data_IF_999248866358
#
_entry.id   IF_999248866358
#
_cell.length_a   1.000
_cell.length_b   1.000
_cell.length_c   1.000
_cell.angle_alpha   90.00
_cell.angle_beta   90.00
_cell.angle_gamma   90.00
#
_symmetry.space_group_name_H-M   'P 1'
#
loop_
_entity.id
_entity.type
_entity.pdbx_description
1 polymer ?
#
# COMPACT_ATOMS: atom_id res chain seq x y z
N UNK A 1 -22.05 18.74 21.35
CA UNK A 1 -21.01 18.40 22.31
C UNK A 1 -21.08 19.16 23.66
N UNK A 2 -21.90 18.27 24.75
CA UNK A 2 -21.98 18.15 26.46
C UNK A 2 -20.09 19.00 26.82
N UNK A 3 -19.92 19.73 27.70
CA UNK A 3 -18.73 19.73 28.43
C UNK A 3 -18.71 18.14 29.06
N UNK A 4 -19.67 17.74 29.42
CA UNK A 4 -19.51 16.10 29.96
C UNK A 4 -18.95 15.58 29.16
N UNK A 5 -19.31 15.42 27.46
CA UNK A 5 -18.69 14.70 26.71
C UNK A 5 -17.53 14.60 26.93
N UNK A 6 -16.77 16.05 26.44
CA UNK A 6 -14.96 16.47 27.08
C UNK A 6 -14.38 15.69 27.95
N UNK A 7 -15.21 16.20 29.23
CA UNK A 7 -14.28 15.24 30.07
C UNK A 7 -14.09 13.78 30.32
N UNK A 8 -15.44 13.17 29.77
CA UNK A 8 -15.32 11.90 29.36
C UNK A 8 -14.24 11.24 28.89
N UNK A 9 -14.02 12.24 27.85
CA UNK A 9 -12.85 12.20 26.87
C UNK A 9 -11.32 12.01 27.23
N UNK A 10 -11.73 12.86 27.83
CA UNK A 10 -10.50 13.68 28.41
C UNK A 10 -9.14 12.64 29.54
N UNK A 11 -10.53 12.07 30.39
CA UNK A 11 -10.13 10.92 31.97
C UNK A 11 -10.10 9.85 30.95
N UNK A 12 -9.90 9.75 29.75
CA UNK A 12 -9.77 8.00 29.21
C UNK A 12 -8.42 8.29 28.97
N UNK A 13 -7.97 6.79 29.62
CA UNK A 13 -6.76 6.08 29.47
C UNK A 13 -6.32 6.11 27.96
N UNK A 14 -6.89 5.80 27.00
CA UNK A 14 -6.29 5.60 25.73
C UNK A 14 -6.13 6.50 25.04
N UNK A 15 -6.60 7.77 25.76
CA UNK A 15 -5.93 9.46 25.40
C UNK A 15 -4.94 9.49 25.64
N UNK A 16 -4.87 8.97 26.95
CA UNK A 16 -3.69 9.35 27.42
C UNK A 16 -2.44 8.71 26.83
N UNK A 17 -2.73 7.31 26.51
CA UNK A 17 -2.04 6.01 25.63
C UNK A 17 -1.41 6.68 24.17
N UNK A 18 -2.33 6.98 23.71
CA UNK A 18 -2.45 7.67 22.71
C UNK A 18 -1.68 8.91 22.33
N UNK A 19 -1.83 9.76 22.93
CA UNK A 19 -1.04 11.32 23.31
C UNK A 19 0.64 10.58 23.34
N UNK A 20 1.24 9.94 24.49
CA UNK A 20 2.21 9.65 24.51
C UNK A 20 2.60 8.89 23.04
N UNK A 21 2.61 8.01 23.15
CA UNK A 21 2.64 7.11 22.20
C UNK A 21 2.98 8.12 20.53
N UNK A 22 2.12 9.16 20.19
CA UNK A 22 2.04 9.75 19.37
C UNK A 22 3.45 11.18 19.56
N UNK A 23 4.14 10.97 20.79
CA UNK A 23 5.07 12.23 21.21
C UNK A 23 6.52 11.28 20.62
N UNK A 24 6.36 9.65 20.90
CA UNK A 24 7.81 8.96 19.94
C UNK A 24 7.20 8.83 18.98
N UNK A 25 7.72 9.81 17.75
CA UNK A 25 7.75 9.39 15.93
C UNK A 25 9.46 9.49 16.20
N UNK A 26 10.35 8.35 16.02
CA UNK A 26 11.58 8.00 15.57
C UNK A 26 12.31 8.32 14.13
N UNK A 27 11.49 8.83 13.44
CA UNK A 27 11.47 8.81 12.23
C UNK A 27 11.00 9.71 11.38
N UNK A 28 11.92 10.47 10.25
CA UNK A 28 11.66 11.68 9.74
C UNK A 28 10.47 11.27 8.36
N UNK A 29 10.49 10.30 7.92
CA UNK A 29 10.10 9.78 6.86
C UNK A 29 8.62 9.33 7.17
N UNK A 30 8.24 9.10 8.21
CA UNK A 30 6.99 9.01 8.49
C UNK A 30 6.26 10.26 8.70
N UNK A 31 7.02 11.28 9.30
CA UNK A 31 6.03 12.39 9.63
C UNK A 31 6.27 13.62 8.04
N UNK A 32 7.07 13.14 7.62
CA UNK A 32 7.13 13.89 6.46
C UNK A 32 7.37 13.34 4.81
N UNK A 33 5.54 13.20 4.32
CA UNK A 33 5.55 12.44 3.33
C UNK A 33 6.38 13.20 1.98
N UNK A 34 7.47 12.96 1.64
CA UNK A 34 8.82 13.12 0.26
C UNK A 34 7.38 13.54 -1.06
N UNK A 35 7.03 14.31 -1.54
CA UNK A 35 7.07 14.79 -3.17
C UNK A 35 7.39 13.94 -3.99
N UNK A 36 7.01 13.60 -4.82
CA UNK A 36 7.59 12.75 -6.31
C UNK A 36 9.08 12.82 -6.77
N UNK A 37 9.49 14.03 -6.90
CA UNK A 37 10.90 14.63 -6.55
C UNK A 37 11.59 14.09 -5.62
N UNK A 38 11.15 14.99 -4.48
CA UNK A 38 11.96 14.48 -3.66
C UNK A 38 12.23 12.97 -2.83
N UNK A 39 11.61 11.71 -3.38
CA UNK A 39 11.02 10.75 -3.63
C UNK A 39 12.44 10.28 -4.87
N UNK A 40 12.72 10.57 -5.68
CA UNK A 40 13.27 10.25 -6.52
C UNK A 40 14.66 10.43 -6.54
N UNK A 41 15.02 11.57 -5.34
CA UNK A 41 16.41 11.92 -4.69
C UNK A 41 16.72 10.79 -3.59
N UNK A 42 15.43 10.52 -2.91
CA UNK A 42 15.79 9.38 -1.13
C UNK A 42 16.05 7.73 -2.45
N UNK A 43 15.57 7.71 -3.75
CA UNK A 43 15.79 6.58 -4.43
C UNK A 43 17.12 6.41 -4.91
N UNK A 44 17.94 7.57 -5.56
CA UNK A 44 18.59 7.90 -6.34
C UNK A 44 20.10 7.27 -4.77
N UNK A 45 20.05 8.19 -3.41
CA UNK A 45 20.80 7.97 -2.82
C UNK A 45 20.67 6.13 -2.24
N UNK A 46 18.92 5.68 -2.20
CA UNK A 46 19.61 4.16 -1.53
C UNK A 46 19.97 3.13 -2.85
N UNK A 47 20.08 3.60 -3.49
CA UNK A 47 20.46 3.02 -4.99
C UNK A 47 21.89 3.44 -5.33
N UNK A 48 22.87 4.15 -4.78
CA UNK A 48 23.92 3.95 -5.34
C UNK A 48 24.62 3.56 -4.14
N UNK A 49 25.58 2.51 -4.48
CA UNK A 49 26.91 1.43 -3.96
C UNK A 49 27.71 2.08 -2.60
N UNK A 50 28.05 3.62 -3.42
CA UNK A 50 29.06 4.16 -2.18
C UNK A 50 28.25 5.14 -1.50
N UNK A 51 26.84 4.96 -0.91
CA UNK A 51 26.57 5.80 -0.12
C UNK A 51 26.43 5.05 1.65
N UNK A 52 26.42 5.85 2.29
CA UNK A 52 26.98 5.58 3.52
C UNK A 52 25.60 4.60 4.37
N UNK A 53 24.88 4.00 3.33
CA UNK A 53 23.85 3.11 4.60
C UNK A 53 24.27 1.89 4.15
N UNK A 54 25.70 1.31 4.33
CA UNK A 54 26.59 0.45 4.41
C UNK A 54 25.60 -1.23 3.51
N UNK A 55 24.72 -0.83 2.64
CA UNK A 55 23.90 -1.94 1.78
C UNK A 55 24.93 -2.43 0.14
N UNK A 56 25.98 -1.50 0.06
CA UNK A 56 26.52 -1.44 -1.34
C UNK A 56 25.61 -1.80 -2.30
N UNK A 57 25.50 -2.07 -3.63
CA UNK A 57 24.55 -2.37 -4.50
C UNK A 57 23.39 -3.30 -4.33
N UNK A 58 23.28 -3.41 -2.98
CA UNK A 58 22.21 -4.44 -3.10
C UNK A 58 20.53 -4.48 -3.10
N UNK A 59 20.16 -2.85 -2.76
CA UNK A 59 19.41 -2.13 -3.28
C UNK A 59 19.01 -2.38 -4.65
N UNK A 60 20.23 -1.97 -5.52
CA UNK A 60 20.04 -1.93 -7.10
C UNK A 60 19.68 -3.60 -7.55
N UNK A 61 20.47 -4.24 -6.92
CA UNK A 61 20.47 -6.07 -7.56
C UNK A 61 18.85 -6.23 -7.06
N UNK A 62 18.35 -6.06 -5.77
CA UNK A 62 16.74 -6.56 -5.30
C UNK A 62 15.85 -5.31 -6.11
N UNK A 63 16.19 -4.16 -6.76
CA UNK A 63 15.72 -3.60 -7.68
C UNK A 63 15.68 -4.45 -9.51
N UNK A 64 16.70 -4.66 -9.68
CA UNK A 64 16.80 -5.72 -10.86
C UNK A 64 16.00 -7.19 -11.03
N UNK A 65 16.20 -7.84 -9.61
CA UNK A 65 15.55 -8.84 -9.76
C UNK A 65 13.87 -8.80 -9.65
N UNK A 66 13.31 -7.68 -9.28
CA UNK A 66 12.25 -7.42 -9.35
C UNK A 66 11.33 -6.88 -10.65
N UNK A 67 12.23 -6.38 -11.54
CA UNK A 67 12.47 -5.65 -12.66
C UNK A 67 12.21 -7.33 -13.37
N UNK A 68 12.82 -8.07 -13.69
CA UNK A 68 13.05 -9.65 -13.94
C UNK A 68 11.62 -10.26 -13.66
N UNK A 69 10.59 -9.88 -12.77
CA UNK A 69 9.67 -10.79 -12.02
C UNK A 69 8.54 -10.19 -12.28
N UNK A 70 8.37 -8.71 -12.59
CA UNK A 70 7.74 -7.90 -13.05
C UNK A 70 7.32 -8.42 -14.61
N UNK A 71 8.37 -8.17 -15.12
CA UNK A 71 8.35 -8.49 -17.28
C UNK A 71 8.78 -9.63 -17.35
N UNK A 72 8.21 -10.80 -16.75
CA UNK A 72 8.26 -12.34 -16.66
C UNK A 72 7.32 -13.23 -16.04
N UNK A 73 6.50 -14.47 -16.54
CA UNK A 73 5.78 -15.15 -16.20
C UNK A 73 6.47 -16.77 -16.00
N UNK A 74 6.24 -17.10 -17.40
CA UNK A 74 6.31 -18.63 -17.58
C UNK A 74 8.42 -18.55 -18.54
N UNK A 75 8.35 -16.87 -19.35
CA UNK A 75 9.88 -17.05 -20.21
C UNK A 75 9.76 -15.87 -19.50
N UNK A 76 11.44 -15.29 -19.73
CA UNK A 76 11.99 -14.06 -19.42
C UNK A 76 11.58 -12.84 -19.99
N UNK A 77 10.63 -11.79 -19.52
CA UNK A 77 10.16 -10.81 -20.56
C UNK A 77 8.68 -11.10 -21.04
N UNK A 78 8.30 -12.45 -21.21
CA UNK A 78 7.08 -12.99 -21.57
C UNK A 78 5.97 -11.68 -21.50
N UNK A 79 5.25 -10.82 -20.59
CA UNK A 79 5.19 -10.01 -20.14
C UNK A 79 5.04 -8.82 -20.76
N UNK A 80 6.25 -8.50 -21.05
CA UNK A 80 6.63 -7.60 -22.43
C UNK A 80 5.99 -7.75 -23.60
N UNK A 81 6.04 -6.44 -24.26
CA UNK A 81 6.02 -6.46 -25.50
C UNK A 81 7.30 -7.18 -26.70
N UNK A 82 7.32 -8.04 -27.44
CA UNK A 82 8.43 -9.34 -27.70
C UNK A 82 9.03 -8.03 -28.92
N UNK A 83 10.61 -7.58 -28.91
CA UNK A 83 11.13 -7.55 -29.24
C UNK A 83 11.41 -6.00 -28.88
N UNK A 84 11.02 -5.34 -27.97
CA UNK A 84 11.24 -4.32 -27.10
C UNK A 84 12.55 -3.86 -26.63
N UNK A 85 12.89 -2.89 -26.23
CA UNK A 85 13.93 -2.70 -25.38
C UNK A 85 13.82 -3.79 -23.86
N UNK A 86 12.85 -3.22 -23.21
CA UNK A 86 13.09 -4.18 -22.08
C UNK A 86 12.75 -5.24 -21.92
N UNK A 87 11.96 -5.65 -22.95
CA UNK A 87 11.89 -7.36 -23.39
C UNK A 87 13.07 -7.91 -23.61
N UNK A 88 14.11 -7.64 -24.50
CA UNK A 88 15.67 -7.93 -24.47
C UNK A 88 16.27 -7.88 -23.21
N UNK A 89 15.98 -6.74 -22.59
CA UNK A 89 16.36 -6.72 -21.03
C UNK A 89 16.34 -7.57 -20.12
N UNK A 90 15.04 -8.17 -20.26
CA UNK A 90 15.04 -9.16 -19.17
C UNK A 90 15.35 -10.34 -19.69
N UNK A 91 15.56 -10.70 -21.19
CA UNK A 91 16.27 -12.00 -21.49
C UNK A 91 17.90 -12.09 -21.46
N UNK A 92 18.34 -10.99 -21.35
CA UNK A 92 19.55 -10.93 -20.96
C UNK A 92 20.19 -10.67 -19.47
N UNK A 93 19.49 -9.92 -18.37
CA UNK A 93 19.43 -9.83 -17.37
C UNK A 93 18.66 -10.61 -16.44
N UNK A 94 19.04 -12.43 -16.66
CA UNK A 94 18.68 -12.87 -15.95
C UNK A 94 19.08 -13.30 -14.27
N UNK A 95 18.21 -13.41 -13.34
CA UNK A 95 18.83 -13.59 -11.57
C UNK A 95 19.75 -13.94 -11.99
N UNK A 96 20.07 -15.08 -12.10
CA UNK A 96 21.30 -15.90 -12.21
C UNK A 96 22.81 -14.47 -12.53
N UNK A 97 22.39 -14.07 -13.24
CA UNK A 97 22.72 -12.81 -14.30
C UNK A 97 23.11 -11.66 -13.03
N UNK A 98 22.12 -11.35 -13.26
CA UNK A 98 22.11 -10.47 -11.58
C UNK A 98 22.59 -10.21 -10.68
N UNK A 99 22.37 -11.83 -9.84
CA UNK A 99 23.18 -11.97 -8.57
C UNK A 99 24.81 -12.58 -9.09
N UNK A 100 25.40 -12.43 -10.10
CA UNK A 100 26.58 -12.67 -10.21
C UNK A 100 27.82 -11.66 -10.62
N UNK A 101 26.49 -10.42 -11.51
CA UNK A 101 26.97 -9.21 -11.75
C UNK A 101 27.49 -7.93 -10.31
N UNK A 102 28.47 -7.30 -10.73
CA UNK A 102 28.97 -6.35 -9.56
C UNK A 102 28.36 -5.02 -10.18
N UNK A 103 27.47 -4.46 -9.35
CA UNK A 103 26.71 -2.81 -9.34
C UNK A 103 27.34 -1.42 -8.84
N UNK A 104 28.51 -1.55 -8.57
CA UNK A 104 29.56 -0.40 -7.73
C UNK A 104 29.62 0.61 -8.95
N UNK A 105 29.72 0.47 -10.04
CA UNK A 105 29.63 2.11 -10.53
C UNK A 105 28.17 2.73 -11.49
N UNK A 106 27.26 1.75 -10.98
CA UNK A 106 25.36 2.93 -10.92
C UNK A 106 25.58 3.93 -10.73
N UNK A 107 25.14 4.58 -12.03
CA UNK A 107 24.81 6.30 -11.47
C UNK A 107 23.43 6.75 -11.56
N UNK A 108 22.69 7.05 -10.67
CA UNK A 108 21.25 7.63 -10.94
C UNK A 108 21.14 9.36 -11.41
N UNK A 109 20.63 9.22 -12.60
CA UNK A 109 20.03 10.52 -12.49
C UNK A 109 18.80 10.99 -12.56
N UNK A 110 18.81 12.69 -12.13
CA UNK A 110 17.12 12.40 -11.27
C UNK A 110 16.89 13.88 -12.41
N UNK A 111 16.01 14.59 -13.01
CA UNK A 111 15.37 15.86 -13.79
C UNK A 111 16.10 15.78 -14.71
N UNK A 112 16.95 14.56 -15.84
CA UNK A 112 17.69 14.40 -16.72
C UNK A 112 17.24 15.98 -17.13
N UNK A 113 18.00 16.27 -17.63
CA UNK A 113 17.62 18.06 -18.33
C UNK A 113 18.11 17.59 -19.70
N UNK A 114 17.10 17.21 -20.31
CA UNK A 114 17.62 16.52 -21.91
C UNK A 114 18.47 17.76 -22.60
N UNK A 115 19.48 18.18 -22.85
CA UNK A 115 20.12 19.35 -23.89
C UNK A 115 18.87 19.34 -25.11
N UNK A 116 18.18 20.23 -25.27
CA UNK A 116 17.17 20.12 -26.85
C UNK A 116 16.13 21.64 -26.38
N UNK A 117 14.98 21.68 -27.30
CA UNK A 117 13.98 22.60 -27.45
C UNK A 117 12.95 21.62 -27.16
N UNK A 118 12.94 20.73 -25.92
CA UNK A 118 11.83 19.76 -25.64
C UNK A 118 10.99 20.24 -24.32
N UNK A 119 9.55 20.56 -24.44
CA UNK A 119 9.10 20.95 -23.30
C UNK A 119 9.75 20.58 -21.71
N UNK A 120 9.53 21.33 -20.79
CA UNK A 120 9.69 21.05 -19.50
C UNK A 120 8.92 19.74 -19.00
N UNK A 121 7.56 19.43 -19.30
CA UNK A 121 6.95 18.30 -19.29
C UNK A 121 7.55 16.75 -19.92
N UNK A 122 8.81 16.71 -20.68
CA UNK A 122 9.39 15.79 -21.31
C UNK A 122 10.45 15.02 -20.66
N UNK A 123 11.49 15.43 -19.40
CA UNK A 123 12.06 14.92 -18.95
C UNK A 123 11.53 13.54 -18.11
N UNK A 124 12.03 12.80 -18.35
CA UNK A 124 12.38 11.41 -17.51
C UNK A 124 12.73 11.79 -15.85
N UNK A 125 11.84 11.31 -15.02
CA UNK A 125 12.58 11.45 -13.49
C UNK A 125 13.72 11.24 -12.82
N UNK A 126 13.56 9.91 -14.10
CA UNK A 126 14.54 9.51 -13.07
C UNK A 126 15.64 8.45 -14.20
N UNK A 127 16.91 8.37 -14.28
CA UNK A 127 17.39 7.62 -15.51
C UNK A 127 18.62 6.81 -14.62
N UNK A 128 19.10 5.95 -14.58
CA UNK A 128 19.92 4.98 -14.01
C UNK A 128 21.12 4.11 -14.75
N UNK A 129 22.42 4.95 -15.07
CA UNK A 129 23.39 3.84 -15.97
C UNK A 129 24.07 3.56 -15.46
N UNK A 130 24.94 2.52 -16.02
CA UNK A 130 26.18 1.50 -15.54
C UNK A 130 26.55 1.40 -16.23
N UNK A 131 28.03 2.35 -16.24
CA UNK A 131 28.83 1.79 -17.61
C UNK A 131 29.74 0.71 -17.36
N UNK A 132 29.79 -0.24 -16.12
CA UNK A 132 30.73 -1.21 -16.62
C UNK A 132 29.97 -2.41 -16.82
N UNK A 133 28.68 -2.49 -16.36
CA UNK A 133 27.70 -3.74 -16.73
C UNK A 133 27.13 -3.42 -18.55
N UNK A 134 27.22 -2.03 -18.99
CA UNK A 134 25.80 -1.35 -20.12
C UNK A 134 24.55 -1.65 -19.74
N UNK A 135 24.11 -0.77 -18.65
CA UNK A 135 22.71 -0.57 -18.83
C UNK A 135 22.52 0.57 -18.70
N UNK A 136 20.99 0.91 -19.15
CA UNK A 136 20.27 2.09 -18.93
C UNK A 136 18.66 2.07 -18.87
N UNK A 137 18.34 2.33 -17.37
CA UNK A 137 17.15 2.31 -17.35
C UNK A 137 16.42 3.33 -16.97
N UNK A 138 15.19 3.69 -17.54
CA UNK A 138 14.62 5.20 -17.82
C UNK A 138 13.57 4.23 -16.23
N UNK A 139 12.75 5.51 -15.48
CA UNK A 139 12.34 5.30 -14.65
C UNK A 139 11.36 6.34 -14.85
N UNK A 140 10.15 6.00 -14.82
CA UNK A 140 9.01 7.28 -14.69
C UNK A 140 7.98 6.61 -12.96
N UNK A 141 7.95 7.83 -12.11
CA UNK A 141 7.95 8.00 -10.69
C UNK A 141 6.27 8.74 -10.31
N UNK A 142 5.51 8.00 -9.71
CA UNK A 142 3.96 8.59 -9.72
C UNK A 142 3.89 8.43 -7.96
N UNK A 143 3.23 8.90 -7.70
CA UNK A 143 2.86 9.51 -6.30
C UNK A 143 1.25 8.92 -5.65
N UNK A 144 0.76 7.74 -6.73
CA UNK A 144 -0.57 7.68 -6.61
C UNK A 144 -1.37 8.18 -7.43
N UNK A 145 -1.05 8.56 -8.26
CA UNK A 145 -1.69 8.91 -9.92
C UNK A 145 -2.04 8.34 -11.03
N UNK A 146 -3.11 8.49 -11.57
CA UNK A 146 -3.27 6.99 -12.32
C UNK A 146 -2.41 7.52 -13.66
N UNK A 147 -1.86 6.82 -14.61
CA UNK A 147 -1.07 7.39 -15.98
C UNK A 147 -2.13 7.92 -16.78
N UNK A 148 -1.72 8.60 -17.40
CA UNK A 148 -2.60 9.62 -18.52
C UNK A 148 -2.13 8.55 -19.00
N UNK A 149 -3.85 8.25 -20.38
CA UNK A 149 -3.90 7.81 -21.45
C UNK A 149 -3.28 8.47 -22.63
N UNK A 150 -2.06 7.55 -22.92
CA UNK A 150 -0.56 7.43 -24.08
C UNK A 150 0.76 8.63 -23.52
N UNK A 151 0.26 8.91 -22.28
CA UNK A 151 1.70 8.92 -21.36
C UNK A 151 3.05 8.06 -21.44
N UNK A 152 2.94 7.52 -21.36
CA UNK A 152 4.01 6.31 -21.13
C UNK A 152 4.39 6.11 -22.81
N UNK A 153 3.53 6.60 -23.59
CA UNK A 153 3.86 6.26 -25.24
C UNK A 153 4.82 7.28 -25.83
N UNK A 154 4.56 8.51 -25.07
CA UNK A 154 4.61 9.53 -25.78
C UNK A 154 6.32 9.97 -24.91
N UNK A 155 6.24 9.24 -23.30
CA UNK A 155 7.89 9.21 -22.59
C UNK A 155 8.62 8.71 -24.14
N UNK A 156 8.34 7.14 -23.84
CA UNK A 156 8.94 6.09 -24.41
C UNK A 156 9.74 7.42 -25.97
N UNK A 157 8.75 8.09 -26.61
CA UNK A 157 8.98 8.27 -27.93
C UNK A 157 10.53 9.39 -27.49
N UNK A 158 10.50 10.31 -26.36
CA UNK A 158 10.94 10.87 -25.80
C UNK A 158 12.35 10.69 -25.22
N UNK A 159 12.49 9.46 -24.58
CA UNK A 159 13.55 8.57 -23.64
C UNK A 159 14.59 8.09 -25.67
N UNK A 160 13.58 7.70 -26.53
CA UNK A 160 13.91 6.97 -27.81
C UNK A 160 14.97 8.19 -28.04
N UNK A 161 14.34 9.10 -28.87
CA UNK A 161 15.39 10.12 -29.24
C UNK A 161 16.37 10.53 -28.45
N UNK A 162 16.37 11.05 -27.23
CA UNK A 162 17.53 11.47 -26.66
C UNK A 162 18.60 10.30 -25.98
N UNK A 163 17.76 9.11 -25.10
CA UNK A 163 19.01 8.44 -24.64
C UNK A 163 19.10 7.27 -25.93
N UNK A 164 18.04 6.68 -25.45
CA UNK A 164 18.54 5.20 -26.71
C UNK A 164 19.09 5.02 -28.26
N UNK A 165 18.74 6.08 -28.67
CA UNK A 165 19.76 6.46 -30.17
C UNK A 165 20.78 7.63 -30.03
N UNK A 166 21.18 7.96 -28.82
CA UNK A 166 22.53 8.46 -28.18
C UNK A 166 23.81 7.10 -28.31
N UNK A 167 25.06 7.35 -29.67
CA UNK A 167 25.72 6.68 -30.06
C UNK A 167 26.43 5.84 -28.88
N UNK A 168 26.62 6.91 -27.71
CA UNK A 168 27.27 6.23 -26.33
C UNK A 168 26.69 5.15 -25.67
N UNK A 169 25.40 4.91 -25.98
CA UNK A 169 24.43 3.61 -25.56
C UNK A 169 23.67 3.00 -26.90
N UNK A 170 24.77 2.75 -27.95
CA UNK A 170 24.29 2.04 -28.71
C UNK A 170 24.14 0.54 -28.50
N UNK A 171 25.73 0.23 -27.54
CA UNK A 171 25.48 -1.42 -27.27
C UNK A 171 24.96 -1.51 -25.45
N UNK A 172 24.56 -0.52 -25.25
CA UNK A 172 23.65 -0.79 -23.84
C UNK A 172 22.46 -1.39 -24.05
N UNK A 173 21.97 -2.34 -22.91
CA UNK A 173 20.70 -3.08 -22.54
C UNK A 173 19.91 -1.76 -21.89
N UNK A 174 18.48 -1.98 -22.58
CA UNK A 174 18.03 -0.74 -21.95
C UNK A 174 16.67 -0.85 -21.61
N UNK A 175 16.12 -0.80 -20.72
CA UNK A 175 14.88 -1.15 -20.06
C UNK A 175 14.01 0.53 -19.44
N UNK A 176 12.74 0.22 -19.40
CA UNK A 176 11.29 1.40 -19.01
C UNK A 176 10.79 0.68 -18.37
N UNK A 177 10.62 1.64 -17.01
CA UNK A 177 10.18 1.36 -15.70
C UNK A 177 8.94 2.19 -15.11
N UNK A 178 8.09 2.05 -14.84
CA UNK A 178 6.83 2.40 -14.50
C UNK A 178 6.99 2.17 -12.91
N UNK A 179 6.73 3.22 -11.93
CA UNK A 179 6.69 2.61 -10.63
C UNK A 179 5.76 3.82 -10.21
N UNK A 180 4.84 2.98 -9.57
CA UNK A 180 3.79 3.47 -9.14
C UNK A 180 3.26 3.04 -7.47
N UNK A 181 3.14 3.22 -6.27
CA UNK A 181 2.58 2.79 -4.98
C UNK A 181 1.17 1.90 -5.00
N UNK A 182 0.41 2.36 -6.00
CA UNK A 182 -0.92 1.71 -6.23
C UNK A 182 -0.82 0.77 -7.60
N UNK A 183 0.32 0.47 -7.88
CA UNK A 183 0.53 -0.39 -9.28
C UNK A 183 0.67 -1.77 -8.81
N UNK A 184 -0.68 -2.76 -9.41
CA UNK A 184 0.21 -4.16 -8.62
C UNK A 184 0.45 -4.96 -10.44
N UNK A 185 1.43 -5.57 -10.10
CA UNK A 185 2.38 -5.65 -11.07
C UNK A 185 1.53 -6.57 -12.08
N UNK A 186 1.24 -7.81 -11.39
CA UNK A 186 0.41 -8.89 -11.81
C UNK A 186 -1.16 -8.38 -12.39
N UNK A 187 -1.82 -7.47 -12.09
CA UNK A 187 -3.10 -6.85 -12.63
C UNK A 187 -2.76 -5.09 -13.45
N UNK A 188 -1.86 -5.09 -13.81
CA UNK A 188 -1.64 -3.80 -14.90
C UNK A 188 -3.11 -3.19 -15.56
N UNK A 189 -3.07 -2.25 -15.48
CA UNK A 189 -4.78 -2.20 -16.17
C UNK A 189 -4.16 -2.10 -18.16
N UNK A 190 -5.80 -2.86 -18.51
CA UNK A 190 -5.63 -3.03 -19.96
C UNK A 190 -4.87 -1.90 -20.91
N UNK A 191 -4.95 -0.65 -20.83
CA UNK A 191 -4.43 0.68 -21.22
C UNK A 191 -2.72 0.93 -21.23
N UNK A 192 -2.14 -0.31 -20.46
CA UNK A 192 -0.90 0.28 -19.95
C UNK A 192 0.27 -0.37 -21.38
N UNK A 193 1.16 0.17 -20.78
CA UNK A 193 1.73 0.52 -22.48
C UNK A 193 3.03 -1.04 -21.84
N UNK A 194 2.41 -2.39 -22.57
CA UNK A 194 3.45 -3.23 -22.08
C UNK A 194 4.90 -3.29 -22.98
N UNK A 195 5.24 -2.26 -23.53
CA UNK A 195 7.19 -1.58 -23.07
C UNK A 195 7.86 -1.34 -22.48
N UNK A 196 6.70 -0.81 -21.00
CA UNK A 196 7.26 -0.38 -19.63
C UNK A 196 7.28 -1.83 -19.30
N UNK A 197 7.85 -1.80 -17.84
CA UNK A 197 7.58 -2.83 -17.06
C UNK A 197 7.42 -1.93 -15.68
N UNK A 198 6.06 -2.46 -15.34
CA UNK A 198 5.12 -1.50 -13.74
C UNK A 198 5.45 -2.76 -12.47
N UNK A 199 5.54 -1.93 -11.79
CA UNK A 199 5.72 -2.26 -10.76
C UNK A 199 5.60 -1.39 -9.61
N UNK A 200 5.25 -1.47 -8.23
CA UNK A 200 5.27 -0.89 -7.01
C UNK A 200 6.56 -0.73 -6.64
N UNK A 201 6.53 -0.66 -5.39
CA UNK A 201 7.82 -0.41 -4.05
C UNK A 201 7.90 -1.18 -3.30
N UNK A 202 7.04 -2.98 -3.74
CA UNK A 202 6.97 -3.82 -2.76
C UNK A 202 8.67 -4.94 -2.95
N UNK A 203 9.19 -4.26 -3.82
CA UNK A 203 10.59 -4.67 -3.95
C UNK A 203 11.55 -4.12 -2.78
N UNK A 204 11.22 -2.99 -2.43
CA UNK A 204 12.37 -2.46 -1.32
C UNK A 204 12.05 -3.28 -0.21
N UNK A 205 11.12 -4.33 0.13
CA UNK A 205 10.51 -4.74 1.24
C UNK A 205 12.34 -6.30 1.65
N UNK A 206 12.83 -6.37 0.29
CA UNK A 206 14.51 -7.16 0.54
C UNK A 206 15.44 -6.21 0.99
N UNK A 207 15.61 -4.79 0.45
CA UNK A 207 16.68 -3.64 1.53
C UNK A 207 15.97 -3.46 2.73
N UNK A 208 14.81 -3.36 2.76
CA UNK A 208 14.23 -3.11 4.18
C UNK A 208 14.46 -4.44 5.38
N UNK A 209 14.14 -5.45 4.96
CA UNK A 209 14.86 -6.81 5.92
C UNK A 209 16.28 -6.93 5.96
N UNK A 210 16.76 -6.70 5.41
CA UNK A 210 18.68 -6.52 5.56
C UNK A 210 18.68 -5.19 6.30
N UNK A 211 18.50 -4.03 6.09
CA UNK A 211 18.67 -3.04 6.63
C UNK A 211 18.33 -3.12 8.43
N UNK A 212 17.34 -3.49 8.35
CA UNK A 212 16.42 -3.71 9.70
C UNK A 212 17.49 -5.02 10.55
N UNK A 213 17.94 -6.09 10.10
CA UNK A 213 18.78 -6.91 10.09
C UNK A 213 20.34 -6.61 10.70
N UNK A 214 20.73 -5.40 9.86
CA UNK A 214 21.94 -4.58 10.73
C UNK A 214 21.49 -3.63 11.25
N UNK A 215 20.58 -2.96 11.99
CA UNK A 215 20.35 -1.66 12.78
C UNK A 215 19.96 -3.06 13.91
N UNK A 216 19.57 -4.06 14.24
CA UNK A 216 19.62 -5.31 15.24
C UNK A 216 20.99 -5.78 15.43
N UNK A 217 21.89 -5.66 14.40
CA UNK A 217 23.40 -5.99 14.96
C UNK A 217 24.09 -4.80 15.48
N UNK A 218 23.71 -3.64 15.75
CA UNK A 218 23.88 -2.38 16.39
C UNK A 218 24.62 -1.39 14.47
N UNK A 219 24.01 -1.92 13.79
CA UNK A 219 24.78 -0.90 12.57
C UNK A 219 23.69 0.46 12.71
N UNK A 220 24.00 1.44 12.96
CA UNK A 220 23.04 2.34 13.23
C UNK A 220 23.39 3.37 11.58
N UNK A 221 24.16 3.30 10.92
CA UNK A 221 24.02 3.88 9.76
C UNK A 221 22.96 3.32 8.54
N UNK A 222 22.85 1.93 8.39
CA UNK A 222 21.40 1.50 8.30
C UNK A 222 20.10 1.75 8.38
N UNK A 223 19.94 2.33 9.97
CA UNK A 223 18.67 3.24 10.17
C UNK A 223 17.69 4.29 9.32
N UNK A 224 18.52 5.33 8.42
CA UNK A 224 17.82 5.75 7.33
C UNK A 224 17.53 5.23 6.18
N UNK A 225 18.11 4.28 5.89
CA UNK A 225 17.86 3.28 4.59
C UNK A 225 16.54 2.23 5.13
N UNK A 226 16.45 2.18 6.45
CA UNK A 226 15.03 1.19 7.49
C UNK A 226 13.87 2.28 7.51
N UNK A 227 13.92 2.90 7.62
CA UNK A 227 12.91 4.52 7.78
C UNK A 227 12.58 4.82 6.30
N UNK A 228 14.15 4.76 5.54
CA UNK A 228 13.07 5.09 3.65
C UNK A 228 12.12 4.04 3.27
N UNK A 229 12.79 3.01 3.80
CA UNK A 229 11.70 1.69 3.06
C UNK A 229 10.59 1.49 3.92
N UNK A 230 10.78 1.51 5.07
CA UNK A 230 9.23 1.65 6.00
C UNK A 230 8.38 2.92 5.51
N UNK A 231 9.18 4.22 5.01
CA UNK A 231 7.87 5.10 4.83
C UNK A 231 7.04 4.75 3.50
N UNK A 232 7.73 4.09 2.39
CA UNK A 232 7.82 3.98 0.99
C UNK A 232 6.94 2.48 1.01
N UNK A 233 7.14 1.54 1.87
CA UNK A 233 6.53 0.42 1.86
C UNK A 233 5.41 0.61 3.02
N UNK A 234 4.01 -0.40 2.78
CA UNK A 234 2.96 -0.52 3.52
C UNK A 234 2.90 -1.33 4.76
N UNK A 235 4.25 -1.16 5.01
CA UNK A 235 4.98 -1.24 6.87
C UNK A 235 4.41 -0.82 7.36
N UNK A 236 3.33 -1.65 8.27
CA UNK A 236 2.88 -1.32 9.93
C UNK A 236 3.44 -1.79 10.91
N UNK A 237 4.12 -0.43 11.13
CA UNK A 237 4.95 -0.58 12.72
C UNK A 237 4.23 -0.95 13.92
N UNK A 238 4.67 -1.54 14.79
CA UNK A 238 3.22 -2.25 15.48
C UNK A 238 3.13 -1.37 16.42
N UNK A 239 4.07 0.49 16.93
CA UNK A 239 3.69 1.71 17.25
C UNK A 239 2.56 1.98 16.55
N UNK A 240 2.53 2.21 15.34
CA UNK A 240 1.34 2.62 14.79
C UNK A 240 0.07 2.16 14.18
N UNK A 241 -0.29 0.76 14.32
CA UNK A 241 -0.78 -0.20 15.07
C UNK A 241 -1.94 -0.80 15.91
N UNK A 242 -0.75 -0.22 17.36
CA UNK A 242 -1.47 0.44 18.51
C UNK A 242 -1.97 1.60 18.59
N UNK A 243 -1.02 2.96 17.60
CA UNK A 243 -1.74 4.04 17.55
C UNK A 243 -3.09 4.13 17.01
N UNK A 244 -3.36 3.39 15.57
CA UNK A 244 -4.25 3.09 14.89
C UNK A 244 -5.31 2.51 15.78
N UNK A 245 -5.34 1.63 16.44
CA UNK A 245 -6.16 0.72 17.26
C UNK A 245 -6.93 1.78 18.25
N UNK A 246 -5.87 2.46 19.08
CA UNK A 246 -6.49 3.36 20.20
C UNK A 246 -7.26 4.53 19.80
N UNK A 247 -6.93 5.16 18.21
CA UNK A 247 -7.97 5.86 17.62
C UNK A 247 -8.86 5.82 17.46
N UNK A 248 -9.53 4.08 16.59
CA UNK A 248 -10.62 4.09 16.89
C UNK A 248 -11.60 3.76 17.65
N UNK A 249 -10.68 3.12 18.80
CA UNK A 249 -11.72 2.69 20.50
C UNK A 249 -11.80 4.06 20.88
N UNK A 250 -11.39 5.14 20.94
CA UNK A 250 -11.94 6.35 21.28
C UNK A 250 -12.70 7.31 20.61
N UNK A 251 -12.66 6.86 18.93
CA UNK A 251 -13.56 7.45 17.88
C UNK A 251 -15.25 6.87 18.59
N UNK A 252 -15.07 5.25 18.41
CA UNK A 252 -16.24 4.52 18.84
C UNK A 252 -16.75 5.20 20.25
N UNK A 253 -16.05 4.77 21.05
CA UNK A 253 -16.50 5.55 22.47
C UNK A 253 -17.13 7.12 22.35
N UNK A 254 -16.14 8.29 21.84
CA UNK A 254 -16.75 9.34 22.05
C UNK A 254 -16.91 10.33 20.65
N UNK A 255 -18.24 9.90 20.31
CA UNK A 255 -18.12 10.43 18.67
C UNK A 255 -18.65 11.75 18.62
N UNK A 256 -19.44 12.08 19.43
CA UNK A 256 -19.74 13.84 19.77
C UNK A 256 -18.49 14.96 19.50
N UNK A 257 -16.80 13.82 20.61
CA UNK A 257 -16.05 14.80 20.56
C UNK A 257 -15.10 14.86 19.09
N UNK A 258 -15.14 13.92 18.47
CA UNK A 258 -14.67 13.69 17.51
C UNK A 258 -15.04 14.45 16.83
N UNK A 259 -16.53 14.86 16.50
CA UNK A 259 -17.20 15.32 15.27
C UNK A 259 -17.12 16.87 16.04
N UNK A 260 -17.46 17.40 16.84
CA UNK A 260 -16.28 18.64 17.51
C UNK A 260 -14.60 19.17 16.98
N UNK A 261 -14.19 17.84 17.22
CA UNK A 261 -12.24 17.99 17.04
C UNK A 261 -12.57 18.12 15.46
N UNK A 262 -13.16 17.52 14.30
CA UNK A 262 -12.99 18.29 13.03
C UNK A 262 -13.28 19.81 13.09
N UNK A 263 -14.48 20.50 14.13
CA UNK A 263 -14.42 21.67 13.74
C UNK A 263 -12.76 22.69 14.53
N UNK A 264 -12.45 22.17 15.43
CA UNK A 264 -11.03 22.43 16.11
C UNK A 264 -9.91 22.36 15.06
N UNK A 265 -9.84 21.45 14.19
CA UNK A 265 -8.97 21.30 13.39
C UNK A 265 -8.96 22.29 12.59
N UNK A 266 -10.37 22.54 11.88
CA UNK A 266 -10.45 23.49 10.98
C UNK A 266 -10.35 24.63 11.52
N UNK A 267 -10.67 25.48 12.24
CA UNK A 267 -9.69 26.25 12.86
C UNK A 267 -8.27 26.73 13.16
N UNK A 268 -7.96 25.40 13.93
CA UNK A 268 -6.43 25.70 13.76
C UNK A 268 -5.12 25.52 12.57
N UNK A 269 -6.34 25.51 11.07
CA UNK A 269 -5.31 25.69 10.43
C UNK A 269 -5.60 26.83 9.69
N UNK A 270 -6.35 28.21 9.88
CA UNK A 270 -6.44 29.08 9.55
C UNK A 270 -6.48 30.28 10.61
N UNK A 271 -5.92 30.91 10.70
CA UNK A 271 -5.12 31.97 12.14
C UNK A 271 -6.41 32.59 11.94
N UNK A 272 -7.21 33.49 11.14
CA UNK A 272 -8.20 34.19 10.91
C UNK A 272 -9.65 33.45 11.35
N UNK A 273 -9.31 32.54 11.89
CA UNK A 273 -10.84 31.87 12.61
C UNK A 273 -10.59 31.91 13.87
N UNK A 274 -9.52 32.60 14.32
CA UNK A 274 -9.40 32.63 15.79
C UNK A 274 -9.65 33.31 16.67
N UNK A 275 -10.97 33.48 17.30
CA UNK A 275 -11.21 34.78 18.13
C UNK A 275 -11.28 34.40 19.73
N UNK A 276 -11.42 35.84 20.15
CA UNK A 276 -11.24 35.70 21.33
C UNK A 276 -12.04 34.73 22.56
N UNK A 277 -13.45 34.21 22.36
CA UNK A 277 -14.56 33.15 22.56
C UNK A 277 -13.73 31.71 22.68
N UNK A 278 -12.49 31.76 21.70
CA UNK A 278 -12.10 30.31 21.39
C UNK A 278 -10.56 30.29 22.07
N UNK A 279 -9.80 31.63 22.49
CA UNK A 279 -8.63 32.01 23.18
C UNK A 279 -8.87 31.75 24.39
N UNK A 280 -9.54 32.60 24.83
CA UNK A 280 -9.91 32.96 26.28
C UNK A 280 -11.61 33.10 26.88
N UNK A 281 -12.03 32.25 26.04
CA UNK A 281 -13.30 31.97 26.71
C UNK A 281 -13.60 30.47 27.50
N UNK A 282 -14.78 30.52 27.86
CA UNK A 282 -15.44 29.11 28.84
C UNK A 282 -15.78 27.94 28.35
N UNK A 283 -15.89 26.77 28.46
CA UNK A 283 -16.69 25.85 28.11
C UNK A 283 -15.75 24.96 27.43
N UNK A 284 -16.67 23.97 26.70
CA UNK A 284 -16.27 22.95 26.04
C UNK A 284 -15.41 23.13 24.80
N UNK A 285 -16.12 24.27 24.22
CA UNK A 285 -15.63 24.44 22.90
C UNK A 285 -13.86 24.70 22.63
N UNK A 286 -13.85 25.77 24.25
CA UNK A 286 -12.34 26.31 23.95
C UNK A 286 -11.24 25.50 24.40
N UNK A 287 -12.16 24.49 25.63
CA UNK A 287 -10.75 23.39 26.03
C UNK A 287 -10.67 22.65 25.08
N UNK A 288 -11.78 21.74 24.37
CA UNK A 288 -11.66 21.24 23.18
C UNK A 288 -10.34 21.25 21.90
N UNK A 289 -10.52 22.86 21.91
CA UNK A 289 -9.49 23.94 20.63
C UNK A 289 -8.31 24.04 21.68
N UNK A 290 -7.93 24.33 22.99
CA UNK A 290 -6.61 23.93 23.58
C UNK A 290 -5.82 22.56 23.58
N UNK A 291 -7.22 21.41 23.70
CA UNK A 291 -6.34 20.24 23.44
C UNK A 291 -6.18 19.79 22.38
N UNK A 292 -6.50 20.28 21.44
CA UNK A 292 -6.15 20.07 20.13
C UNK A 292 -4.96 21.00 19.42
N UNK A 293 -5.05 22.09 19.79
CA UNK A 293 -3.28 22.60 19.47
C UNK A 293 -2.40 21.95 20.26
N UNK A 294 -2.96 21.72 21.58
CA UNK A 294 -1.27 20.68 22.49
C UNK A 294 -1.27 19.24 21.68
N UNK A 295 -2.34 18.26 21.26
CA UNK A 295 -2.18 17.22 21.12
C UNK A 295 -2.05 17.25 19.32
N UNK A 296 -1.69 17.57 18.91
CA UNK A 296 -2.63 17.96 17.15
C UNK A 296 -2.22 16.66 16.16
N UNK A 297 -0.95 16.50 16.86
CA UNK A 297 -0.66 14.78 16.01
C UNK A 297 -1.53 13.55 16.39
N UNK A 298 -1.83 13.54 18.23
CA UNK A 298 -2.33 12.40 18.14
C UNK A 298 -4.27 12.69 17.90
N UNK A 299 -4.51 13.64 17.78
CA UNK A 299 -6.32 13.93 17.54
C UNK A 299 -6.31 14.29 15.89
N UNK A 300 -5.32 14.64 15.00
CA UNK A 300 -5.00 14.37 13.75
C UNK A 300 -5.73 13.13 13.82
N UNK A 301 -5.12 11.85 14.20
CA UNK A 301 -5.09 10.55 14.00
C UNK A 301 -6.82 10.17 14.28
N UNK A 302 -7.33 10.26 15.16
CA UNK A 302 -8.84 10.58 15.22
C UNK A 302 -9.69 10.98 14.41
N UNK A 303 -9.34 12.43 13.74
CA UNK A 303 -9.71 12.92 12.95
C UNK A 303 -9.84 12.38 11.30
N UNK A 304 -8.63 12.09 11.32
CA UNK A 304 -7.97 11.30 10.08
C UNK A 304 -8.44 9.80 10.04
N UNK A 305 -9.41 8.94 10.75
CA UNK A 305 -9.81 7.93 10.77
C UNK A 305 -10.38 7.82 9.54
N UNK A 306 -9.79 6.85 8.66
CA UNK A 306 -10.67 6.52 7.20
C UNK A 306 -11.84 5.67 7.68
N UNK A 307 -13.11 5.70 7.55
CA UNK A 307 -14.41 5.03 7.16
C UNK A 307 -13.87 3.56 7.27
N UNK A 308 -13.35 3.15 6.79
CA UNK A 308 -12.71 1.70 6.33
C UNK A 308 -12.04 1.40 7.56
N UNK A 309 -10.84 2.13 8.40
CA UNK A 309 -10.49 1.83 9.93
C UNK A 309 -11.61 1.94 10.81
N UNK A 310 -12.50 2.70 10.75
CA UNK A 310 -13.40 2.54 12.11
C UNK A 310 -14.39 1.41 12.03
N UNK A 311 -14.96 0.72 10.40
CA UNK A 311 -15.84 0.00 10.42
C UNK A 311 -14.70 -1.83 10.93
N UNK A 312 -13.91 -1.56 10.34
CA UNK A 312 -12.86 -2.67 10.70
C UNK A 312 -12.33 -3.20 12.59
N UNK A 313 -12.41 -1.77 13.49
CA UNK A 313 -12.12 -1.59 14.59
C UNK A 313 -13.59 -1.82 15.21
N UNK A 314 -14.68 -1.63 14.97
CA UNK A 314 -15.75 -2.30 15.70
C UNK A 314 -16.17 -3.51 15.10
N UNK A 315 -15.42 -3.84 13.66
CA UNK A 315 -15.56 -5.38 13.51
C UNK A 315 -14.99 -6.20 14.25
N UNK A 316 -13.91 -5.77 14.55
CA UNK A 316 -12.55 -6.41 15.45
C UNK A 316 -13.15 -6.59 16.84
N UNK A 317 -13.76 -5.80 17.42
CA UNK A 317 -14.47 -6.04 18.74
C UNK A 317 -15.39 -7.16 19.04
N UNK A 318 -16.18 -7.51 17.66
CA UNK A 318 -17.50 -8.47 18.16
C UNK A 318 -16.81 -9.83 17.30
N UNK A 319 -15.46 -9.54 16.38
CA UNK A 319 -14.99 -11.19 15.94
C UNK A 319 -13.35 -10.52 16.08
N UNK A 320 -12.93 -11.54 17.13
CA UNK A 320 -11.29 -11.07 17.09
C UNK A 320 -10.53 -12.10 15.97
N UNK A 321 -11.01 -13.29 16.05
CA UNK A 321 -11.23 -13.53 14.84
C UNK A 321 -10.28 -12.86 13.20
N UNK A 322 -10.69 -11.57 13.15
CA UNK A 322 -10.68 -10.50 12.30
C UNK A 322 -9.33 -9.99 12.21
N UNK A 323 -8.91 -9.78 13.53
CA UNK A 323 -7.24 -10.32 13.47
C UNK A 323 -6.31 -11.18 13.53
N UNK A 324 -4.84 -10.81 12.58
CA UNK A 324 -4.61 -11.83 12.02
C UNK A 324 -3.04 -11.53 11.97
N UNK A 325 -2.31 -12.44 10.89
CA UNK A 325 -0.82 -12.46 10.09
C UNK A 325 -1.87 -12.11 9.09
N UNK A 326 -0.41 -10.95 7.97
CA UNK A 326 -0.53 -10.82 7.06
C UNK A 326 -0.92 -12.09 6.02
N UNK A 327 -0.28 -13.03 6.24
CA UNK A 327 -0.96 -14.28 5.48
C UNK A 327 -2.40 -14.33 5.33
N UNK A 328 -3.42 -13.98 6.50
CA UNK A 328 -4.74 -14.32 6.25
C UNK A 328 -5.40 -13.25 5.84
N UNK A 329 -4.72 -11.68 6.23
CA UNK A 329 -5.56 -10.32 6.45
C UNK A 329 -4.32 -9.91 5.28
N UNK A 330 -4.92 -9.30 4.61
CA UNK A 330 -4.80 -7.92 3.34
C UNK A 330 -5.56 -6.59 3.78
N UNK A 331 -5.09 -5.75 3.90
CA UNK A 331 -5.49 -4.43 4.27
C UNK A 331 -5.40 -3.05 3.55
N UNK A 332 -5.74 -2.73 3.10
CA UNK A 332 -5.55 -1.00 1.99
C UNK A 332 -6.18 -0.23 2.51
N UNK A 333 -5.82 1.03 2.48
CA UNK A 333 -6.21 2.42 3.32
C UNK A 333 -8.13 2.34 2.73
N UNK A 334 -8.67 1.51 1.56
CA UNK A 334 -10.07 1.72 1.16
C UNK A 334 -10.44 0.31 0.69
N UNK A 335 -9.74 -0.91 1.01
CA UNK A 335 -10.02 -2.24 0.82
C UNK A 335 -9.46 -3.01 2.25
N UNK A 336 -10.55 -4.07 2.37
CA UNK A 336 -10.04 -4.93 3.02
C UNK A 336 -10.42 -6.06 2.92
N UNK A 337 -9.55 -7.42 2.96
CA UNK A 337 -9.93 -8.69 2.57
C UNK A 337 -9.19 -9.52 3.10
N UNK A 338 -9.81 -10.39 3.79
CA UNK A 338 -9.44 -12.20 4.91
C UNK A 338 -10.27 -13.12 4.37
N UNK A 339 -9.25 -14.52 4.54
CA UNK A 339 -9.45 -15.36 4.23
C UNK A 339 -10.07 -15.92 5.48
N UNK A 340 -11.33 -16.23 5.34
CA UNK A 340 -12.39 -16.80 6.12
C UNK A 340 -12.54 -18.20 6.86
N UNK A 341 -12.43 -18.49 7.89
CA UNK A 341 -12.20 -19.86 8.67
C UNK A 341 -13.14 -21.00 7.88
N UNK A 342 -13.00 -21.66 7.20
CA UNK A 342 -14.16 -22.86 7.10
C UNK A 342 -13.37 -23.84 7.91
N UNK A 343 -13.80 -24.48 8.86
CA UNK A 343 -13.48 -26.48 9.65
C UNK A 343 -13.48 -27.09 8.92
N UNK A 344 -12.51 -27.58 8.31
CA UNK A 344 -12.79 -28.88 7.89
C UNK A 344 -11.89 -30.45 8.21
N UNK A 345 -11.49 -30.01 9.36
CA UNK A 345 -10.60 -31.18 10.20
C UNK A 345 -9.18 -30.82 10.08
N UNK A 346 -9.27 -29.34 9.33
CA UNK A 346 -7.76 -28.81 9.58
C UNK A 346 -6.86 -28.64 8.09
N UNK A 347 -6.87 -27.48 7.43
CA UNK A 347 -6.79 -26.94 5.99
C UNK A 347 -5.33 -27.59 5.32
N UNK A 348 -5.24 -27.67 4.16
CA UNK A 348 -4.53 -28.59 3.59
C UNK A 348 -3.13 -27.66 3.68
N UNK A 349 -1.78 -27.85 3.85
CA UNK A 349 -0.38 -26.76 3.76
C UNK A 349 -0.57 -26.37 2.26
N UNK A 350 0.08 -25.06 2.94
CA UNK A 350 -0.55 -23.50 1.93
C UNK A 350 0.53 -23.51 0.92
N UNK A 351 -0.17 -24.41 -0.12
CA UNK A 351 0.63 -23.71 -1.62
C UNK A 351 0.79 -22.08 -1.47
N UNK A 352 1.91 -21.45 -1.54
CA UNK A 352 1.60 -19.99 -1.71
C UNK A 352 0.72 -19.21 -2.55
N UNK A 353 0.34 -18.45 -1.21
CA UNK A 353 -0.11 -17.40 -1.97
C UNK A 353 -2.28 -17.78 -2.11
N UNK A 354 -2.50 -18.65 -2.12
CA UNK A 354 -4.10 -19.16 -2.54
C UNK A 354 -5.08 -19.15 -0.95
N UNK A 355 -6.48 -18.42 -1.05
CA UNK A 355 -7.13 -18.81 -0.17
C UNK A 355 -8.82 -19.02 -1.06
N UNK A 356 -9.22 -19.90 -0.15
CA UNK A 356 -10.49 -20.66 -0.95
C UNK A 356 -11.49 -19.24 -0.74
N UNK A 357 -11.72 -19.06 0.44
CA UNK A 357 -13.15 -18.17 1.10
C UNK A 357 -12.39 -17.00 1.08
N UNK A 358 -12.33 -16.05 0.80
CA UNK A 358 -12.10 -14.73 0.63
C UNK A 358 -12.88 -13.40 0.82
N UNK A 359 -13.19 -13.11 2.46
CA UNK A 359 -14.12 -12.11 2.43
C UNK A 359 -13.35 -10.59 2.09
N UNK A 360 -14.11 -9.79 1.30
CA UNK A 360 -14.05 -8.45 1.02
C UNK A 360 -14.80 -7.28 1.34
N UNK A 361 -14.33 -6.22 1.27
CA UNK A 361 -14.94 -5.33 1.84
C UNK A 361 -14.00 -4.02 1.23
N UNK A 362 -14.63 -3.08 0.86
CA UNK A 362 -14.05 -2.24 0.02
C UNK A 362 -15.11 -0.07 0.01
N UNK A 363 -14.30 0.26 0.69
CA UNK A 363 -14.66 1.62 0.38
C UNK A 363 -15.04 2.60 -0.50
N UNK A 364 -16.19 2.59 -1.24
CA UNK A 364 -16.06 3.32 -2.24
C UNK A 364 -16.19 4.93 -2.17
N UNK A 365 -14.50 5.59 -2.65
CA UNK A 365 -14.36 6.81 -3.06
C UNK A 365 -15.00 7.25 -3.92
N UNK A 366 -15.97 7.61 -3.71
CA UNK A 366 -16.53 8.52 -5.01
C UNK A 366 -16.50 10.19 -4.70
N UNK A 367 -16.22 11.27 -4.91
CA UNK A 367 -16.87 12.57 -4.97
C UNK A 367 -17.97 12.74 -4.80
N UNK A 368 -19.18 12.21 -5.44
CA UNK A 368 -20.63 12.18 -5.38
C UNK A 368 -21.04 11.50 -3.86
N UNK A 369 -20.14 10.64 -2.87
CA UNK A 369 -20.68 9.83 -1.75
C UNK A 369 -20.12 10.76 -0.32
N UNK A 370 -19.66 12.02 -0.93
CA UNK A 370 -19.06 12.86 0.21
C UNK A 370 -19.73 12.71 1.80
N UNK A 371 -21.57 12.75 1.43
CA UNK A 371 -22.38 13.25 2.98
C UNK A 371 -22.32 12.00 3.84
N UNK A 372 -22.05 10.14 2.80
CA UNK A 372 -22.27 9.15 3.48
C UNK A 372 -20.67 8.18 2.88
N UNK A 373 -20.06 7.53 3.83
CA UNK A 373 -19.47 6.50 3.04
C UNK A 373 -20.37 5.64 2.51
N UNK A 374 -19.78 5.10 1.30
CA UNK A 374 -20.67 3.77 0.85
C UNK A 374 -19.15 2.24 1.14
N UNK A 375 -19.70 1.23 0.78
CA UNK A 375 -19.03 0.31 1.33
C UNK A 375 -20.17 -1.26 0.25
N UNK A 376 -18.78 -2.00 -0.76
CA UNK A 376 -19.31 -3.07 -0.84
C UNK A 376 -18.47 -3.66 -0.49
N UNK A 377 -19.34 -5.47 0.41
CA UNK A 377 -19.27 -6.41 1.39
C UNK A 377 -19.26 -7.25 -0.04
N UNK A 378 -18.31 -8.34 -0.15
CA UNK A 378 -18.39 -9.43 -0.83
C UNK A 378 -17.50 -10.57 -0.58
N UNK A 379 -18.40 -11.60 -0.69
CA UNK A 379 -17.86 -12.95 -0.43
C UNK A 379 -17.25 -13.60 -1.76
N UNK A 380 -16.19 -14.53 -1.67
CA UNK A 380 -15.87 -14.83 -3.42
C UNK A 380 -15.03 -16.49 -2.97
N UNK A 381 -15.07 -17.39 -3.26
CA UNK A 381 -14.50 -18.75 -3.89
C UNK A 381 -13.47 -18.51 -4.81
N UNK A 382 -12.37 -18.78 -4.73
CA UNK A 382 -11.64 -19.14 -5.23
C UNK A 382 -10.34 -20.46 -5.19
N UNK A 383 -10.41 -21.27 -6.22
CA UNK A 383 -10.36 -22.71 -6.13
C UNK A 383 -9.83 -22.98 -7.29
N UNK A 384 -8.34 -23.05 -8.03
CA UNK A 384 -7.91 -23.81 -8.54
C UNK A 384 -7.64 -24.72 -8.82
N UNK A 385 -7.98 -25.83 -9.02
CA UNK A 385 -8.14 -27.35 -9.02
C UNK A 385 -8.33 -28.02 -8.12
N UNK A 386 -9.56 -28.68 -8.03
CA UNK A 386 -10.48 -28.74 -6.58
C UNK A 386 -10.43 -30.19 -7.22
N UNK A 387 -9.24 -31.28 -6.20
CA UNK A 387 -9.31 -32.80 -6.42
C UNK A 387 -10.83 -33.44 -6.26
N UNK A 388 -11.47 -33.88 -6.82
CA UNK A 388 -12.53 -35.21 -6.18
C UNK A 388 -12.42 -35.94 -4.82
N UNK A 389 -13.87 -35.45 -4.66
CA UNK A 389 -13.56 -36.33 -3.05
C UNK A 389 -12.91 -35.50 -1.97
N UNK A 390 -11.87 -34.46 -2.38
CA UNK A 390 -11.31 -33.57 -1.12
C UNK A 390 -12.60 -32.73 -0.06
N UNK A 391 -12.24 -32.32 0.96
CA UNK A 391 -13.06 -31.47 1.64
C UNK A 391 -13.20 -30.21 1.39
N UNK A 392 -12.66 -29.79 0.09
CA UNK A 392 -12.27 -28.24 -0.61
C UNK A 392 -13.62 -28.87 -1.33
N UNK A 393 -13.89 -29.77 -2.03
CA UNK A 393 -15.17 -30.20 -2.94
C UNK A 393 -16.39 -29.91 -2.41
N UNK A 394 -16.62 -30.70 -0.57
CA UNK A 394 -17.56 -30.68 0.23
C UNK A 394 -17.74 -29.35 0.55
N UNK A 395 -16.96 -28.45 0.81
CA UNK A 395 -16.49 -26.94 1.03
C UNK A 395 -17.43 -26.08 0.31
N UNK A 396 -17.07 -26.44 -1.06
CA UNK A 396 -17.07 -25.50 -2.48
C UNK A 396 -19.16 -25.95 -2.74
N UNK A 397 -19.57 -27.12 -2.43
CA UNK A 397 -20.45 -28.19 -2.61
C UNK A 397 -21.84 -27.40 -1.78
N UNK A 398 -21.40 -27.50 -0.22
CA UNK A 398 -21.98 -26.77 0.58
C UNK A 398 -22.22 -25.19 0.62
N UNK A 399 -21.29 -24.50 0.48
CA UNK A 399 -21.17 -23.09 -0.02
C UNK A 399 -22.28 -22.89 -1.29
N UNK A 400 -22.12 -23.61 -2.24
CA UNK A 400 -23.12 -23.12 -3.56
C UNK A 400 -24.34 -23.70 -2.96
N UNK A 401 -24.64 -24.84 -2.06
CA UNK A 401 -26.04 -25.00 -1.99
C UNK A 401 -26.53 -23.12 -0.94
N UNK A 402 -25.82 -23.16 0.26
CA UNK A 402 -25.91 -21.78 0.92
C UNK A 402 -26.30 -20.87 0.54
N UNK A 403 -25.33 -20.32 -0.72
CA UNK A 403 -25.71 -19.06 -1.47
C UNK A 403 -26.09 -19.11 -2.78
N UNK A 404 -26.86 -20.19 -3.22
CA UNK A 404 -27.55 -20.34 -4.58
C UNK A 404 -26.40 -20.53 -5.58
N UNK A 405 -25.36 -21.32 -5.80
CA UNK A 405 -24.39 -20.81 -6.57
C UNK A 405 -24.41 -22.32 -7.09
N UNK A 406 -24.18 -22.38 -8.12
CA UNK A 406 -24.14 -23.35 -9.14
C UNK A 406 -22.62 -23.83 -9.74
N UNK A 407 -22.24 -24.88 -10.04
CA UNK A 407 -20.58 -25.36 -10.44
C UNK A 407 -19.70 -24.50 -9.48
N UNK A 408 -19.67 -24.68 -8.27
CA UNK A 408 -18.39 -24.24 -7.32
C UNK A 408 -17.90 -25.42 -7.26
N UNK A 409 -18.11 -26.39 -7.22
CA UNK A 409 -17.50 -28.24 -7.03
C UNK A 409 -16.98 -28.51 -8.42
N UNK A 410 -16.47 -27.96 -9.45
CA UNK A 410 -16.53 -27.98 -10.93
C UNK A 410 -14.36 -27.94 -10.47
N UNK A 411 -13.94 -28.60 -10.84
CA UNK A 411 -12.28 -29.06 -11.04
C UNK A 411 -11.88 -27.51 -11.37
N UNK A 412 -12.32 -26.41 -11.94
CA UNK A 412 -11.59 -25.80 -12.39
C UNK A 412 -12.49 -24.04 -12.30
N UNK A 413 -12.33 -23.49 -10.71
CA UNK A 413 -12.72 -22.27 -10.77
C UNK A 413 -11.92 -21.21 -10.11
N UNK A 414 -11.67 -20.65 -11.13
CA UNK A 414 -10.73 -18.96 -11.27
C UNK A 414 -11.38 -18.46 -9.88
N UNK A 415 -12.94 -17.79 -9.96
CA UNK A 415 -13.29 -17.32 -9.13
C UNK A 415 -14.44 -16.72 -9.43
N UNK A 416 -15.31 -17.27 -8.17
CA UNK A 416 -16.87 -17.24 -8.04
C UNK A 416 -17.13 -16.53 -7.13
N UNK A 417 -17.91 -14.99 -7.22
CA UNK A 417 -18.73 -14.31 -6.10
C UNK A 417 -20.15 -15.20 -5.35
N UNK A 418 -19.98 -15.52 -4.14
CA UNK A 418 -21.17 -16.23 -3.73
C UNK A 418 -21.65 -15.32 -3.24
N UNK A 419 -21.23 -14.17 -2.66
CA UNK A 419 -22.39 -13.10 -2.26
C UNK A 419 -21.58 -11.61 -2.46
N UNK A 420 -22.96 -10.60 -2.73
CA UNK A 420 -22.36 -9.26 -2.81
C UNK A 420 -23.46 -8.35 -2.08
N UNK A 421 -23.18 -7.03 -1.60
CA UNK A 421 -24.30 -6.06 -1.02
C UNK A 421 -23.72 -4.57 -0.92
N UNK A 422 -24.26 -3.95 -0.92
CA UNK A 422 -24.33 -2.09 -0.58
C UNK A 422 -24.61 -1.57 0.02
N UNK A 423 -23.75 -0.98 1.08
CA UNK A 423 -24.02 -0.50 2.17
C UNK A 423 -23.61 1.10 2.18
N UNK A 424 -24.50 1.71 3.29
CA UNK A 424 -24.29 2.85 3.74
C UNK A 424 -24.19 3.64 5.12
N UNK A 425 -23.12 4.10 5.35
CA UNK A 425 -22.65 4.39 6.79
C UNK A 425 -21.70 3.49 7.53
N UNK A 426 -21.09 3.34 8.19
CA UNK A 426 -19.62 2.38 8.91
C UNK A 426 -21.32 1.60 9.48
N UNK A 427 -21.83 2.18 10.90
CA UNK A 427 -23.22 1.13 11.26
C UNK A 427 -23.65 0.17 10.23
N UNK A 428 -24.00 0.63 9.14
CA UNK A 428 -24.72 -0.39 8.18
C UNK A 428 -24.23 -1.70 7.94
N UNK A 429 -22.75 -0.88 7.75
CA UNK A 429 -21.77 -2.15 7.17
C UNK A 429 -20.97 -2.88 8.16
N UNK A 430 -21.41 -2.41 9.36
CA UNK A 430 -20.93 -3.51 10.39
C UNK A 430 -22.11 -4.44 10.54
N UNK A 431 -23.37 -3.80 11.02
CA UNK A 431 -24.14 -4.91 10.89
C UNK A 431 -24.30 -6.13 9.65
N UNK A 432 -24.13 -5.93 8.74
CA UNK A 432 -23.79 -6.70 7.32
C UNK A 432 -22.82 -7.39 7.14
N UNK A 433 -22.18 -7.17 7.57
CA UNK A 433 -20.78 -7.63 7.16
C UNK A 433 -20.68 -9.04 8.67
N UNK A 434 -21.29 -8.32 10.17
CA UNK A 434 -21.29 -9.38 11.07
C UNK A 434 -22.04 -10.14 10.71
N UNK A 435 -23.41 -9.95 10.04
CA UNK A 435 -24.40 -11.17 9.93
C UNK A 435 -23.51 -12.22 8.63
N UNK A 436 -22.81 -11.26 7.95
CA UNK A 436 -22.29 -12.39 6.88
C UNK A 436 -21.08 -13.47 7.48
N UNK A 437 -20.57 -12.57 8.34
CA UNK A 437 -19.41 -13.44 9.08
C UNK A 437 -20.30 -14.35 9.73
N UNK A 438 -21.31 -14.44 10.55
CA UNK A 438 -21.98 -15.55 11.31
C UNK A 438 -22.58 -15.95 10.62
N UNK A 439 -23.08 -16.00 9.35
CA UNK A 439 -23.89 -17.15 8.41
C UNK A 439 -22.53 -17.93 7.84
N UNK A 440 -20.91 -17.26 7.55
CA UNK A 440 -20.08 -18.65 6.94
C UNK A 440 -19.58 -18.77 8.08
N UNK A 441 -19.91 -18.67 9.82
CA UNK A 441 -19.46 -19.68 10.80
C UNK A 441 -20.65 -20.60 11.21
N UNK A 442 -22.01 -20.14 10.90
CA UNK A 442 -22.63 -21.61 10.97
C UNK A 442 -22.53 -22.65 9.66
N UNK A 443 -22.27 -22.06 8.51
CA UNK A 443 -22.15 -23.27 7.34
C UNK A 443 -20.80 -24.26 7.81
N UNK A 444 -19.83 -23.14 8.33
CA UNK A 444 -18.17 -23.80 9.06
C UNK A 444 -18.79 -24.93 10.00
N UNK A 445 -19.19 -25.07 10.68
CA UNK A 445 -20.19 -25.72 12.00
C UNK A 445 -20.52 -26.79 11.20
#
# INVERSE_FOLDING_TARGET
MELSDLQAFCADKNLHELIELSRSSDDLLTLIRPRETQFADLLAWAMDAGEGHRQGDAVFRSFLLALYSAGSEEQPGDRLRKNSHSWHFAQHWTPARILAADFGSVVCYREYTMTGDLPKSSRPDFVIVDPANKLVIVVEIKAGAAFGKGQLAEYLDVANKVLVKKAAFKNYDKAFVALDPNLDSSQLPTTFDNRWIGMDYAWLNHAEMRAQSAVQRGDRSSAPLLSFCRAVTDYEDPTEQRLSKLAGELAIQHPAVVAALKAARANARVLESWTTRLLDGEGASHELFRLYVQHQRALNRLVGLSHMRLLLTKLAEAYPLLEGTPEVVESGRVWFRRAMPLEPERQPPMQAGYWPLVLSIRHQNSRQYAAEPRFRISLHWWATDIDPGSPMMRAAAILGKHFDKRGLDKLRVNRMKLHEEFCSGVKSATEKTSALIEKIQLISR
#
